data_IF_249382015322
#
_entry.id   IF_249382015322
#
_cell.length_a   1.000
_cell.length_b   1.000
_cell.length_c   1.000
_cell.angle_alpha   90.00
_cell.angle_beta   90.00
_cell.angle_gamma   90.00
#
_symmetry.space_group_name_H-M   'P 1'
#
loop_
_entity.id
_entity.type
_entity.pdbx_description
1 polymer ?
#
# COMPACT_ATOMS: atom_id res chain seq x y z
N UNK A 1 -1.47 -1.51 -4.44
CA UNK A 1 -0.21 -1.12 -4.36
C UNK A 1 -0.16 0.26 -3.45
N UNK A 2 -0.31 1.61 -4.16
CA UNK A 2 -0.70 2.67 -3.88
C UNK A 2 -1.26 2.70 -2.30
N UNK A 3 -2.18 2.18 -1.68
CA UNK A 3 -2.63 2.37 -0.66
C UNK A 3 -2.01 1.63 0.48
N UNK A 4 -1.24 0.56 0.02
CA UNK A 4 -0.13 -0.26 0.90
C UNK A 4 1.01 0.74 1.11
N UNK A 5 1.63 1.46 0.06
CA UNK A 5 2.84 2.10 -0.02
C UNK A 5 2.10 3.53 0.87
N UNK A 6 1.40 4.46 1.10
CA UNK A 6 0.61 5.19 1.70
C UNK A 6 0.93 4.53 3.39
N UNK A 7 0.33 3.40 3.69
CA UNK A 7 0.28 3.00 4.68
C UNK A 7 1.59 2.75 5.39
N UNK A 8 3.07 2.19 4.24
CA UNK A 8 4.22 1.80 5.16
C UNK A 8 4.90 3.11 4.97
N UNK A 9 4.56 4.42 4.07
CA UNK A 9 5.67 5.82 4.00
C UNK A 9 5.01 6.61 5.09
N UNK A 10 3.88 6.42 5.51
CA UNK A 10 2.89 7.64 6.37
C UNK A 10 2.07 7.33 7.67
N UNK A 11 2.23 8.41 8.70
CA UNK A 11 1.32 7.95 9.93
C UNK A 11 0.00 8.06 9.78
N UNK A 12 -0.40 8.26 8.52
CA UNK A 12 -2.15 7.94 8.36
C UNK A 12 -2.86 6.55 8.66
N UNK A 13 -4.22 7.16 9.39
CA UNK A 13 -5.17 5.61 9.51
C UNK A 13 -5.90 5.21 8.15
N UNK A 14 -5.74 4.01 8.34
CA UNK A 14 -6.82 3.44 7.07
C UNK A 14 -7.87 4.31 6.91
N UNK A 15 -8.85 5.36 7.42
CA UNK A 15 -10.20 5.47 6.89
C UNK A 15 -9.46 6.64 6.44
N UNK A 16 -8.46 7.63 6.77
CA UNK A 16 -8.06 8.80 6.42
C UNK A 16 -7.07 8.56 4.92
N UNK A 17 -6.59 7.73 4.62
CA UNK A 17 -5.94 6.51 3.49
C UNK A 17 -7.02 6.38 2.85
N UNK A 18 -8.11 5.94 3.24
CA UNK A 18 -9.03 5.74 2.44
C UNK A 18 -9.89 7.00 1.66
N UNK A 19 -10.08 7.92 2.10
CA UNK A 19 -10.67 9.38 1.80
C UNK A 19 -10.00 10.11 0.73
N UNK A 20 -8.41 10.11 1.48
CA UNK A 20 -7.02 10.23 0.40
C UNK A 20 -7.20 9.44 -1.08
N UNK A 21 -8.09 8.91 -1.12
CA UNK A 21 -8.20 7.72 -2.23
C UNK A 21 -9.69 7.60 -2.68
N UNK A 22 -10.23 8.60 -2.27
CA UNK A 22 -11.66 8.62 -3.22
C UNK A 22 -12.82 8.26 -2.30
N UNK A 23 -12.73 8.75 -0.96
CA UNK A 23 -13.82 8.28 -0.27
C UNK A 23 -13.68 6.61 0.11
N UNK A 24 -13.24 6.08 -0.03
CA UNK A 24 -12.88 4.44 0.11
C UNK A 24 -13.35 4.19 1.45
N UNK A 25 -13.98 3.07 1.72
CA UNK A 25 -14.26 2.55 2.75
C UNK A 25 -13.35 2.06 3.23
N UNK A 26 -12.49 2.25 4.63
CA UNK A 26 -11.24 1.85 5.52
C UNK A 26 -11.12 0.24 5.42
N UNK A 27 -11.84 -0.79 4.90
CA UNK A 27 -12.06 -2.32 4.63
C UNK A 27 -11.72 -2.55 3.53
N UNK A 28 -11.57 -1.78 2.28
CA UNK A 28 -10.86 -1.56 0.95
C UNK A 28 -9.55 -1.14 1.26
N UNK A 29 -9.07 -0.28 2.42
CA UNK A 29 -7.57 -0.13 2.21
C UNK A 29 -7.30 -1.23 2.58
N UNK A 30 -7.86 -1.72 3.59
CA UNK A 30 -7.12 -3.21 4.80
C UNK A 30 -7.02 -4.01 3.68
N UNK A 31 -8.16 -4.49 2.54
CA UNK A 31 -8.17 -4.67 1.96
C UNK A 31 -6.94 -5.34 0.90
N UNK A 32 -6.91 -4.06 0.11
CA UNK A 32 -5.59 -3.74 -0.53
C UNK A 32 -4.43 -3.58 0.18
N UNK A 33 -3.93 -3.64 1.22
CA UNK A 33 -2.84 -3.80 1.77
C UNK A 33 -2.58 -5.19 1.81
N UNK A 34 -3.48 -6.16 2.70
CA UNK A 34 -3.44 -7.34 2.95
C UNK A 34 -3.36 -8.21 1.26
N UNK A 35 -3.93 -7.57 0.58
CA UNK A 35 -3.58 -8.26 -1.23
C UNK A 35 -2.00 -8.10 -1.77
N UNK A 36 -1.47 -6.87 -1.67
CA UNK A 36 -0.24 -6.58 -1.69
C UNK A 36 0.84 -7.18 -0.75
N UNK A 37 0.56 -7.74 0.49
CA UNK A 37 1.68 -8.90 1.18
C UNK A 37 1.67 -9.92 0.66
N UNK A 38 0.24 -10.32 0.14
CA UNK A 38 0.25 -11.92 -0.30
C UNK A 38 1.02 -11.73 -1.85
N UNK A 39 0.88 -11.01 -2.56
CA UNK A 39 1.17 -10.65 -3.47
C UNK A 39 2.74 -10.71 -4.11
N UNK A 40 3.42 -9.99 -2.71
CA UNK A 40 4.65 -10.03 -2.77
C UNK A 40 5.36 -10.90 -2.17
N UNK A 41 4.48 -12.00 -1.61
CA UNK A 41 4.91 -13.24 -1.45
C UNK A 41 5.25 -14.52 -3.06
N UNK A 42 3.73 -14.07 -3.62
CA UNK A 42 3.91 -15.03 -4.50
C UNK A 42 4.14 -14.56 -6.01
N UNK A 43 5.17 -13.19 -5.92
CA UNK A 43 5.73 -12.53 -7.10
C UNK A 43 7.13 -11.92 -7.27
N UNK A 44 7.84 -12.19 -7.51
CA UNK A 44 9.14 -11.97 -7.60
C UNK A 44 9.16 -10.33 -7.76
N UNK A 45 8.57 -10.05 -9.45
CA UNK A 45 8.49 -8.69 -9.70
C UNK A 45 7.59 -7.80 -8.82
N UNK A 46 6.55 -8.53 -8.27
CA UNK A 46 5.61 -7.47 -7.29
C UNK A 46 6.77 -6.89 -6.13
N UNK A 47 7.65 -7.81 -5.44
CA UNK A 47 8.29 -7.48 -4.73
C UNK A 47 9.29 -6.56 -4.66
N UNK A 48 9.95 -6.72 -5.95
CA UNK A 48 10.98 -5.89 -6.53
C UNK A 48 10.79 -4.11 -6.57
N UNK A 49 9.45 -4.63 -7.26
CA UNK A 49 8.46 -3.23 -7.88
C UNK A 49 7.95 -2.21 -6.61
N UNK A 50 7.64 -3.24 -5.51
CA UNK A 50 7.35 -2.40 -4.60
C UNK A 50 8.67 -2.00 -3.46
N UNK A 51 9.59 -2.30 -3.32
CA UNK A 51 10.75 -2.46 -3.00
C UNK A 51 11.69 -1.21 -3.34
N UNK A 52 11.13 -0.84 -4.94
CA UNK A 52 12.11 -0.15 -5.59
C UNK A 52 10.94 1.48 -5.12
N UNK A 53 9.64 1.36 -5.35
CA UNK A 53 8.90 2.33 -5.39
C UNK A 53 9.45 2.69 -4.05
N UNK A 54 9.12 1.77 -2.88
CA UNK A 54 9.45 2.15 -0.97
C UNK A 54 10.74 3.02 -1.13
N UNK A 55 11.83 2.70 -1.74
CA UNK A 55 13.13 3.63 -1.77
C UNK A 55 13.19 4.83 -2.54
N UNK A 56 12.46 4.83 -3.76
CA UNK A 56 12.48 5.70 -4.54
C UNK A 56 11.71 6.99 -3.90
N UNK A 57 10.29 6.92 -2.51
CA UNK A 57 9.71 7.51 -2.26
C UNK A 57 10.14 7.72 -0.73
N UNK A 58 11.09 7.40 -0.13
CA UNK A 58 11.43 7.42 0.85
C UNK A 58 12.95 8.21 0.90
N UNK A 59 13.33 8.25 -0.13
CA UNK A 59 14.92 9.19 -0.16
C UNK A 59 14.16 10.61 -0.49
#
# INVERSE_FOLDING_TARGET
MAMALAKELTNHSLPEIGDAFGGRDHTTVLHACRKIEQLREESHDIKEDFSNLIRTLSS
#
